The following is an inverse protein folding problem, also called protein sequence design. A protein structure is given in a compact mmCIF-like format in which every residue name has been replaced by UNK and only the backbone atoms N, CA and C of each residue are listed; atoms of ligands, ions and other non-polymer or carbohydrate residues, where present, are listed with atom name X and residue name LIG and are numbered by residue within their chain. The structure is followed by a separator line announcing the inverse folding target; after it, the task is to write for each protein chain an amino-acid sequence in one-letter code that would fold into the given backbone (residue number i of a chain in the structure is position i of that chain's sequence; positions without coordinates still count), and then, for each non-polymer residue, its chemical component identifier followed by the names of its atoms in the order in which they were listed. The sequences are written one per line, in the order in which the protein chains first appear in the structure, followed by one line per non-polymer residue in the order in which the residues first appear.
data_IF_967791219120
#
_entry.id   IF_967791219120
#
_cell.length_a   1.000
_cell.length_b   1.000
_cell.length_c   1.000
_cell.angle_alpha   90.00
_cell.angle_beta   90.00
_cell.angle_gamma   90.00
#
_symmetry.space_group_name_H-M   'P 1'
#
loop_
_entity.id
_entity.type
_entity.pdbx_description
1 polymer ?
#
# COMPACT_ATOMS: atom_id res chain seq x y z
N UNK A 1 12.72 -21.83 3.97
CA UNK A 1 11.94 -21.04 2.76
C UNK A 1 10.11 -21.41 3.16
N UNK A 2 9.45 -22.78 3.72
CA UNK A 2 8.29 -23.01 3.94
C UNK A 2 7.69 -21.97 4.82
N UNK A 3 7.88 -21.01 5.34
CA UNK A 3 7.30 -19.73 6.22
C UNK A 3 7.13 -18.41 5.88
N UNK A 4 7.72 -17.95 4.55
CA UNK A 4 8.31 -17.03 3.78
C UNK A 4 7.61 -16.49 2.55
N UNK A 5 6.73 -15.34 2.53
CA UNK A 5 5.86 -15.32 0.90
C UNK A 5 6.62 -14.78 0.06
N UNK A 6 6.58 -14.49 -1.47
CA UNK A 6 7.70 -14.84 -1.93
C UNK A 6 7.73 -13.32 -2.54
N UNK A 7 7.96 -12.18 -1.50
CA UNK A 7 7.28 -11.27 -1.53
C UNK A 7 8.61 -10.47 -0.70
N UNK A 8 9.41 -9.43 -0.65
CA UNK A 8 10.15 -8.34 -0.31
C UNK A 8 9.22 -7.43 0.78
N UNK A 9 9.58 -7.46 2.19
CA UNK A 9 8.94 -6.27 2.52
C UNK A 9 8.54 -4.64 1.97
N UNK A 10 9.16 -4.47 1.18
CA UNK A 10 9.23 -3.34 0.17
C UNK A 10 7.71 -3.67 -0.69
N UNK A 11 7.59 -4.43 -1.27
CA UNK A 11 6.61 -4.96 -1.61
C UNK A 11 5.45 -4.96 -1.00
N UNK A 12 5.18 -5.45 0.00
CA UNK A 12 4.10 -5.40 0.90
C UNK A 12 3.95 -4.23 0.90
N UNK A 13 4.54 -3.56 1.67
CA UNK A 13 4.59 -1.90 2.21
C UNK A 13 3.41 -1.06 1.05
N UNK A 14 4.05 -1.88 -0.67
CA UNK A 14 3.34 -1.04 -1.67
C UNK A 14 2.03 -1.36 -1.57
N UNK A 15 1.40 -2.80 -1.50
CA UNK A 15 -0.07 -3.00 -1.14
C UNK A 15 -0.73 -2.01 -0.55
N UNK A 16 -0.46 -1.14 0.00
CA UNK A 16 -1.37 -0.15 1.53
C UNK A 16 -1.86 0.80 0.20
N UNK A 17 -1.37 0.80 -1.02
CA UNK A 17 -2.42 1.52 -1.93
C UNK A 17 -2.88 0.93 -3.15
N UNK A 18 -3.70 -0.18 -2.80
CA UNK A 18 -4.29 -0.79 -3.13
C UNK A 18 -5.65 -0.58 -3.71
N UNK A 19 -6.30 0.57 -2.49
CA UNK A 19 -7.20 1.76 -2.43
C UNK A 19 -6.65 3.04 -2.77
N UNK A 20 -5.81 3.48 -3.46
CA UNK A 20 -5.61 4.94 -3.77
C UNK A 20 -6.55 5.82 -3.86
N UNK A 21 -7.90 5.29 -4.59
CA UNK A 21 -8.48 5.83 -5.14
C UNK A 21 -9.61 6.81 -4.17
N UNK A 22 -9.53 6.56 -2.90
CA UNK A 22 -10.21 6.80 -1.26
C UNK A 22 -9.30 8.08 -0.92
N UNK A 23 -8.27 7.98 -1.60
CA UNK A 23 -7.22 9.22 -0.94
C UNK A 23 -7.65 10.45 -2.42
N UNK A 24 -7.94 10.08 -3.61
CA UNK A 24 -8.53 11.04 -5.02
C UNK A 24 -9.65 11.40 -4.59
N UNK A 25 -10.52 10.81 -4.02
CA UNK A 25 -11.87 11.33 -3.59
C UNK A 25 -11.86 12.24 -1.97
N UNK A 26 -11.01 11.82 -1.35
CA UNK A 26 -10.86 12.67 -0.45
C UNK A 26 -10.26 14.47 -0.29
N UNK A 27 -9.36 14.02 -1.73
CA UNK A 27 -9.04 15.40 -2.14
C UNK A 27 -10.01 16.37 -2.64
N UNK A 28 -10.86 15.86 -2.66
CA UNK A 28 -11.59 16.38 -3.78
C UNK A 28 -13.02 16.87 -2.64
N UNK A 29 -12.85 16.24 -1.68
CA UNK A 29 -14.30 16.75 -0.77
C UNK A 29 -14.44 17.79 -0.16
N UNK A 30 -15.63 18.56 -0.01
CA UNK A 30 -15.71 19.92 0.71
C UNK A 30 -15.62 19.87 1.39
N UNK A 31 -16.46 18.67 2.74
CA UNK A 31 -16.57 18.68 3.86
C UNK A 31 -15.77 17.86 4.68
N UNK A 32 -14.72 18.25 5.89
CA UNK A 32 -13.94 18.08 6.42
C UNK A 32 -13.79 16.81 6.71
N UNK A 33 -15.23 16.51 8.04
CA UNK A 33 -15.53 15.16 8.00
C UNK A 33 -15.83 13.93 7.32
N UNK A 34 -16.48 14.46 6.11
CA UNK A 34 -16.10 13.21 4.69
C UNK A 34 -14.86 13.17 4.30
N UNK A 35 -14.46 13.99 4.23
CA UNK A 35 -12.58 13.86 3.88
C UNK A 35 -12.12 13.18 4.95
N UNK A 36 -11.89 13.24 6.11
CA UNK A 36 -11.47 12.43 6.94
C UNK A 36 -12.09 11.31 7.44
N UNK A 37 -13.47 10.67 6.92
CA UNK A 37 -13.76 9.49 7.02
C UNK A 37 -13.45 8.78 5.33
N UNK A 38 -13.06 8.83 4.42
CA UNK A 38 -12.13 8.82 3.52
C UNK A 38 -10.81 8.45 3.89
N UNK A 39 -10.03 9.33 4.60
CA UNK A 39 -8.46 8.85 4.62
C UNK A 39 -8.48 7.51 5.81
N UNK A 40 -9.32 7.92 6.58
CA UNK A 40 -9.53 6.46 8.00
C UNK A 40 -9.79 5.16 7.13
N UNK A 41 -10.97 5.29 6.10
CA UNK A 41 -11.24 3.86 5.14
C UNK A 41 -9.98 3.59 4.51
N UNK A 42 -9.27 4.63 4.02
CA UNK A 42 -8.09 3.93 3.39
C UNK A 42 -6.67 3.41 3.81
N UNK A 43 -6.81 4.30 5.57
CA UNK A 43 -6.01 3.62 6.39
C UNK A 43 -6.39 2.22 7.23
N UNK A 44 -7.31 1.99 7.09
CA UNK A 44 -8.13 0.80 7.41
C UNK A 44 -7.93 -0.20 6.11
N UNK A 45 -7.63 0.35 4.83
CA UNK A 45 -7.86 -0.56 3.93
C UNK A 45 -7.10 -1.29 3.24
N UNK A 46 -5.68 -1.30 4.05
CA UNK A 46 -4.89 -1.73 3.91
C UNK A 46 -4.25 -3.10 4.48
N UNK A 47 -5.23 -3.40 5.26
CA UNK A 47 -5.50 -4.60 6.12
C UNK A 47 -6.11 -6.15 5.47
N UNK A 48 -6.63 -5.47 4.70
CA UNK A 48 -7.93 -6.11 3.35
C UNK A 48 -6.41 -7.53 2.48
N UNK A 49 -5.42 -6.94 2.37
CA UNK A 49 -4.38 -7.67 1.98
C UNK A 49 -3.81 -8.54 3.00
N UNK A 50 -3.94 -8.79 4.25
CA UNK A 50 -3.51 -9.39 5.10
C UNK A 50 -4.26 -11.10 5.42
N UNK A 51 -5.16 -10.83 5.18
CA UNK A 51 -6.14 -12.33 5.05
C UNK A 51 -5.32 -13.33 4.71
N UNK A 52 -5.22 -14.31 5.37
CA UNK A 52 -4.82 -15.22 4.66
C UNK A 52 -3.51 -15.46 4.54
N UNK A 53 -2.19 -14.44 4.56
CA UNK A 53 -0.99 -14.16 4.63
C UNK A 53 -0.54 -14.24 5.76
N UNK A 54 0.23 -15.37 6.32
CA UNK A 54 0.15 -15.55 8.00
C UNK A 54 1.86 -15.80 7.52
N UNK A 55 2.34 -15.85 6.46
CA UNK A 55 3.80 -16.07 5.94
C UNK A 55 4.88 -14.65 6.02
N UNK A 56 5.72 -15.11 6.76
CA UNK A 56 6.82 -13.53 6.67
C UNK A 56 7.29 -13.09 5.31
N UNK A 57 6.99 -11.93 4.79
CA UNK A 57 7.98 -11.11 3.52
C UNK A 57 9.33 -11.85 4.33
N UNK A 58 10.26 -11.74 2.40
CA UNK A 58 11.09 -11.60 3.11
C UNK A 58 11.91 -10.37 3.73
N UNK A 59 12.99 -10.39 4.35
CA UNK A 59 13.53 -9.26 5.40
C UNK A 59 14.43 -8.43 4.20
N UNK A 60 14.11 -6.69 4.00
CA UNK A 60 14.70 -6.42 2.72
C UNK A 60 16.42 -6.03 3.14
N UNK A 61 17.41 -6.26 2.16
CA UNK A 61 18.49 -5.92 2.32
C UNK A 61 18.71 -4.59 2.41
N UNK A 62 20.03 -4.00 3.47
CA UNK A 62 20.41 -2.90 3.39
C UNK A 62 20.64 -2.30 2.36
N UNK A 63 19.80 -1.37 1.37
CA UNK A 63 19.88 -0.68 0.05
C UNK A 63 19.31 -1.15 -0.58
N UNK A 64 18.18 -2.22 -0.09
CA UNK A 64 17.63 -3.27 -1.36
C UNK A 64 16.08 -1.89 -1.32
N UNK A 65 15.91 -1.65 -2.92
CA UNK A 65 15.12 -0.88 -3.26
C UNK A 65 13.73 -1.49 -4.24
N UNK A 66 12.57 -1.10 -4.29
CA UNK A 66 11.63 -1.56 -5.12
C UNK A 66 10.77 -0.35 -5.20
N UNK A 67 10.23 -0.67 -6.67
CA UNK A 67 9.58 0.54 -7.14
C UNK A 67 8.44 -0.27 -7.88
N UNK A 68 7.23 0.88 -7.92
CA UNK A 68 6.56 0.16 -8.83
C UNK A 68 5.14 1.81 -9.39
N UNK A 69 5.75 1.67 -10.77
CA UNK A 69 5.15 2.94 -11.66
C UNK A 69 3.33 2.29 -11.90
N UNK A 70 2.36 3.11 -11.66
CA UNK A 70 1.27 3.18 -12.39
C UNK A 70 0.66 4.06 -12.43
N UNK A 71 1.55 5.44 -13.14
CA UNK A 71 1.10 6.53 -13.33
C UNK A 71 -0.13 6.81 -14.29
N UNK A 72 0.20 5.71 -15.42
CA UNK A 72 -0.89 5.70 -16.76
C UNK A 72 -2.10 5.04 -16.44
N UNK A 73 -2.03 3.85 -15.35
CA UNK A 73 -3.11 3.62 -15.35
C UNK A 73 -4.47 3.88 -14.21
N UNK A 74 -3.78 4.54 -13.16
CA UNK A 74 -4.02 5.08 -11.48
C UNK A 74 -3.34 5.96 -11.11
N UNK A 75 -2.47 6.55 -11.82
CA UNK A 75 -1.81 8.04 -11.12
C UNK A 75 -0.80 8.26 -10.21
N UNK A 76 -0.03 7.05 -9.98
CA UNK A 76 0.62 6.52 -8.69
C UNK A 76 1.64 5.91 -8.74
N UNK A 77 2.84 6.32 -8.28
CA UNK A 77 4.02 5.70 -8.12
C UNK A 77 4.46 5.50 -6.82
N UNK A 78 4.63 4.24 -6.49
CA UNK A 78 5.80 3.68 -5.07
C UNK A 78 7.03 3.69 -5.28
N UNK A 79 7.97 4.19 -4.42
CA UNK A 79 9.34 3.71 -4.10
C UNK A 79 9.74 3.93 -3.01
N UNK A 80 10.42 2.91 -2.56
CA UNK A 80 10.90 2.18 -1.26
C UNK A 80 12.50 1.73 -1.17
N UNK A 81 12.85 1.46 -0.20
CA UNK A 81 14.52 1.63 0.45
C UNK A 81 14.13 1.35 1.59
N UNK A 82 15.32 0.32 1.81
CA UNK A 82 15.44 -0.35 3.31
C UNK A 82 16.99 0.22 4.27
#
# INVERSE_FOLDING_TARGET
VNFNEPLSMLQRLTEDLEYHELLDKAARCENSLEQMCLVAAFSVSSYSTTVHRTAKPFNPLLGETYELDRLEEFGYRSLCEQ
#
